data_IF_321619290512
#
_entry.id   IF_321619290512
#
_cell.length_a   1.000
_cell.length_b   1.000
_cell.length_c   1.000
_cell.angle_alpha   90.00
_cell.angle_beta   90.00
_cell.angle_gamma   90.00
#
_symmetry.space_group_name_H-M   'P 1'
#
loop_
_entity.id
_entity.type
_entity.pdbx_description
1 polymer ?
#
# COMPACT_ATOMS: atom_id res chain seq x y z
N UNK A 1 -21.96 25.76 43.99
CA UNK A 1 -22.98 24.65 43.84
C UNK A 1 -22.02 24.02 42.32
N UNK A 2 -21.87 24.66 41.27
CA UNK A 2 -22.01 24.50 39.89
C UNK A 2 -20.59 23.68 39.53
N UNK A 3 -19.28 24.71 40.62
CA UNK A 3 -17.99 24.05 40.36
C UNK A 3 -17.60 22.41 40.79
N UNK A 4 -19.12 22.08 42.26
CA UNK A 4 -19.09 20.78 42.23
C UNK A 4 -18.84 19.51 41.55
N UNK A 5 -20.12 19.85 40.71
CA UNK A 5 -20.44 19.28 39.41
C UNK A 5 -19.85 18.84 38.20
N UNK A 6 -18.70 19.86 38.28
CA UNK A 6 -17.37 19.74 37.24
C UNK A 6 -16.96 18.88 37.62
N UNK A 7 -16.09 18.91 38.64
CA UNK A 7 -15.36 17.46 39.46
C UNK A 7 -15.69 16.55 38.90
N UNK A 8 -17.34 16.08 39.52
CA UNK A 8 -17.04 14.93 39.58
C UNK A 8 -17.69 14.51 38.36
N UNK A 9 -17.97 15.24 37.22
CA UNK A 9 -18.62 14.41 35.85
C UNK A 9 -17.17 14.10 35.64
N UNK A 10 -15.79 15.17 35.44
CA UNK A 10 -14.68 14.99 35.16
C UNK A 10 -13.89 13.78 35.45
N UNK A 11 -14.04 13.36 36.93
CA UNK A 11 -13.93 12.24 37.50
C UNK A 11 -14.65 11.12 37.18
N UNK A 12 -15.71 10.95 36.29
CA UNK A 12 -16.50 10.12 35.97
C UNK A 12 -16.34 9.84 34.70
N UNK A 13 -15.98 10.96 34.08
CA UNK A 13 -15.51 10.54 32.25
C UNK A 13 -14.27 9.79 32.18
N UNK A 14 -13.53 10.37 33.53
CA UNK A 14 -11.98 10.05 33.25
C UNK A 14 -11.80 8.46 34.02
N UNK A 15 -12.04 8.23 34.74
CA UNK A 15 -12.64 6.33 35.08
C UNK A 15 -13.47 6.13 34.20
N UNK A 16 -14.18 6.19 32.88
CA UNK A 16 -14.74 5.38 31.67
C UNK A 16 -13.62 5.14 30.78
N UNK A 17 -12.59 6.58 30.40
CA UNK A 17 -11.99 6.62 29.46
C UNK A 17 -10.55 5.55 29.83
N UNK A 18 -10.74 4.90 31.36
CA UNK A 18 -9.20 4.18 31.84
C UNK A 18 -9.84 2.36 31.92
N UNK A 19 -11.42 2.91 31.56
CA UNK A 19 -11.73 1.18 31.61
C UNK A 19 -11.47 1.00 30.23
N UNK A 20 -12.25 1.47 28.82
CA UNK A 20 -12.02 1.48 27.66
C UNK A 20 -10.54 1.15 27.21
N UNK A 21 -9.57 1.76 28.01
CA UNK A 21 -8.35 1.81 27.36
C UNK A 21 -7.72 0.26 27.59
N UNK A 22 -8.08 0.08 29.11
CA UNK A 22 -7.82 -1.22 29.65
C UNK A 22 -8.01 -1.95 28.44
N UNK A 23 -9.24 -2.38 27.73
CA UNK A 23 -9.53 -3.48 27.43
C UNK A 23 -8.68 -3.23 25.78
N UNK A 24 -7.93 -2.37 25.40
CA UNK A 24 -7.46 -2.20 24.26
C UNK A 24 -5.76 -3.04 24.26
N UNK A 25 -5.10 -2.84 25.56
CA UNK A 25 -4.22 -3.21 26.61
C UNK A 25 -4.00 -4.30 27.32
N UNK A 26 -5.18 -5.40 27.07
CA UNK A 26 -5.35 -6.94 27.80
C UNK A 26 -5.57 -7.85 26.57
N UNK A 27 -5.87 -7.09 25.29
CA UNK A 27 -5.66 -8.46 23.89
C UNK A 27 -4.02 -8.05 23.28
N UNK A 28 -3.50 -7.92 24.15
CA UNK A 28 -1.92 -8.11 23.78
C UNK A 28 -0.83 -9.33 24.30
N UNK A 29 -1.64 -9.72 24.69
CA UNK A 29 -1.28 -11.08 25.07
C UNK A 29 -2.12 -12.13 25.24
N UNK A 30 -3.22 -12.13 24.20
CA UNK A 30 -3.46 -13.38 23.21
C UNK A 30 -3.46 -13.60 22.20
N UNK A 31 -2.10 -14.34 21.94
CA UNK A 31 -2.09 -14.87 20.50
C UNK A 31 -3.05 -16.54 20.85
N UNK A 32 -3.90 -16.31 20.21
CA UNK A 32 -4.22 -17.55 20.26
C UNK A 32 -3.86 -18.41 19.16
N UNK A 33 -2.93 -19.60 19.60
CA UNK A 33 -2.30 -20.27 18.83
C UNK A 33 -3.19 -20.81 17.62
N UNK A 34 -3.74 -20.78 16.80
CA UNK A 34 -4.68 -21.49 15.68
C UNK A 34 -3.77 -22.10 15.38
N UNK A 35 -2.99 -22.88 15.71
CA UNK A 35 -2.20 -23.71 14.83
C UNK A 35 -2.65 -24.76 13.81
N UNK A 36 -3.19 -24.01 12.79
CA UNK A 36 -2.53 -25.11 11.37
C UNK A 36 -1.38 -24.48 11.13
N UNK A 37 0.19 -25.18 11.57
CA UNK A 37 1.00 -25.14 10.63
C UNK A 37 1.25 -25.00 9.80
N UNK A 38 1.58 -23.78 9.28
CA UNK A 38 2.32 -24.31 7.60
C UNK A 38 3.01 -25.14 7.96
N UNK A 39 3.13 -26.35 6.83
CA UNK A 39 3.60 -27.74 6.69
C UNK A 39 5.02 -27.19 6.47
N UNK A 40 5.66 -27.69 7.60
CA UNK A 40 7.23 -27.20 7.54
C UNK A 40 7.59 -26.37 6.85
N UNK A 41 7.80 -25.01 6.86
CA UNK A 41 8.55 -24.64 5.84
C UNK A 41 10.00 -25.10 4.83
N UNK A 42 9.49 -25.92 4.06
CA UNK A 42 11.18 -26.07 3.66
C UNK A 42 11.91 -25.07 2.58
N UNK A 43 12.84 -25.14 2.42
CA UNK A 43 13.77 -23.97 2.12
C UNK A 43 13.01 -23.94 0.43
N UNK A 44 11.93 -24.48 -0.05
CA UNK A 44 11.52 -24.35 -1.36
C UNK A 44 9.92 -23.68 -1.36
N UNK A 45 9.51 -23.41 0.01
CA UNK A 45 8.11 -23.05 -0.38
C UNK A 45 7.82 -21.69 -0.22
N UNK A 46 6.95 -21.18 -1.17
CA UNK A 46 6.77 -19.81 -2.26
C UNK A 46 6.53 -18.75 -0.46
N UNK A 47 7.02 -17.47 -0.81
CA UNK A 47 6.94 -16.36 0.23
C UNK A 47 5.30 -16.22 0.48
N UNK A 48 4.81 -16.63 -0.20
CA UNK A 48 3.37 -15.92 -0.02
C UNK A 48 2.73 -16.20 1.47
N UNK A 49 3.15 -17.28 1.68
CA UNK A 49 3.04 -18.35 2.76
C UNK A 49 3.74 -17.05 4.23
N UNK A 50 4.63 -16.23 4.28
CA UNK A 50 5.60 -15.32 4.66
C UNK A 50 5.11 -14.29 5.87
N UNK A 51 3.97 -13.56 5.40
CA UNK A 51 3.49 -12.44 5.49
C UNK A 51 1.79 -13.21 6.15
N UNK A 52 1.81 -12.84 7.53
CA UNK A 52 0.68 -12.82 8.09
C UNK A 52 -0.44 -11.47 7.70
N UNK A 53 -1.26 -12.00 7.05
CA UNK A 53 -2.36 -11.39 6.40
C UNK A 53 -4.17 -11.15 7.09
N UNK A 54 -3.72 -12.57 8.14
CA UNK A 54 -4.82 -11.77 9.19
C UNK A 54 -4.30 -12.10 10.55
N UNK A 55 -3.37 -11.03 10.91
CA UNK A 55 -3.19 -10.68 12.11
C UNK A 55 -3.65 -10.56 13.16
N UNK A 56 -5.23 -10.58 13.03
CA UNK A 56 -6.21 -9.69 13.97
C UNK A 56 -7.37 -10.55 13.57
N UNK A 57 -8.06 -11.14 15.47
CA UNK A 57 -9.06 -12.00 15.75
C UNK A 57 -10.18 -11.63 14.32
N UNK A 58 -10.48 -13.07 13.74
CA UNK A 58 -11.72 -12.49 12.74
C UNK A 58 -12.96 -12.19 13.39
N UNK A 59 -13.07 -12.13 14.97
CA UNK A 59 -14.11 -11.13 15.50
C UNK A 59 -14.06 -10.10 15.24
N UNK A 60 -12.78 -9.52 15.70
CA UNK A 60 -12.78 -8.31 15.97
C UNK A 60 -12.88 -7.54 14.78
N UNK A 61 -11.80 -8.14 13.39
CA UNK A 61 -12.09 -7.32 12.17
C UNK A 61 -13.90 -7.04 11.65
N UNK A 62 -14.14 -8.12 11.90
CA UNK A 62 -15.50 -7.82 11.78
C UNK A 62 -16.72 -6.96 12.54
N UNK A 63 -16.35 -6.93 13.78
CA UNK A 63 -16.68 -5.85 14.42
C UNK A 63 -16.66 -4.34 14.16
N UNK A 64 -15.17 -4.32 13.88
CA UNK A 64 -14.86 -3.11 13.51
C UNK A 64 -15.31 -2.32 11.98
N UNK A 65 -15.95 -3.77 11.17
CA UNK A 65 -16.09 -3.15 10.09
C UNK A 65 -17.36 -1.59 9.37
N UNK A 66 -17.72 -1.77 10.37
CA UNK A 66 -19.11 -0.59 10.43
C UNK A 66 -18.41 0.52 10.19
N UNK A 67 -17.34 0.39 10.88
CA UNK A 67 -16.83 1.85 11.47
C UNK A 67 -15.70 2.00 10.51
N UNK A 68 -15.08 0.77 9.37
CA UNK A 68 -13.89 1.12 8.58
C UNK A 68 -13.70 2.13 7.85
N UNK A 69 -14.82 3.16 7.32
CA UNK A 69 -14.40 4.18 6.09
C UNK A 69 -14.27 5.01 7.33
N UNK A 70 -14.71 5.52 9.12
CA UNK A 70 -14.46 6.46 9.16
C UNK A 70 -12.69 6.02 10.04
N UNK A 71 -12.70 5.01 10.48
CA UNK A 71 -11.09 4.76 11.03
C UNK A 71 -10.29 4.78 10.11
N UNK A 72 -10.57 4.26 9.21
CA UNK A 72 -9.60 4.37 7.90
C UNK A 72 -8.87 5.58 7.39
N UNK A 73 -9.94 6.79 7.15
CA UNK A 73 -9.91 7.95 7.24
C UNK A 73 -8.98 9.15 7.95
N UNK A 74 -9.44 8.44 9.00
CA UNK A 74 -9.02 9.18 10.39
C UNK A 74 -7.17 8.93 10.42
N UNK A 75 -7.09 7.34 10.54
CA UNK A 75 -5.78 6.83 10.62
C UNK A 75 -5.08 7.17 9.33
N UNK A 76 -5.32 7.54 7.80
CA UNK A 76 -4.72 7.94 6.75
C UNK A 76 -4.51 9.45 6.96
N UNK A 77 -4.82 10.62 7.54
CA UNK A 77 -4.39 11.60 8.11
C UNK A 77 -3.28 11.37 9.05
N UNK A 78 -2.83 10.49 10.12
CA UNK A 78 -1.93 10.30 11.32
C UNK A 78 -0.49 9.82 10.35
N UNK A 79 -0.03 10.84 10.25
CA UNK A 79 1.85 10.67 10.15
C UNK A 79 2.46 10.94 11.38
N UNK A 80 3.07 10.20 12.16
CA UNK A 80 3.99 10.40 13.14
C UNK A 80 5.47 11.17 12.55
N UNK A 81 6.36 10.63 11.37
CA UNK A 81 7.26 10.76 10.37
C UNK A 81 7.17 10.90 9.03
N UNK A 82 7.38 11.74 8.49
CA UNK A 82 7.93 11.51 7.00
C UNK A 82 8.89 10.76 6.70
N UNK A 83 8.56 10.20 5.29
CA UNK A 83 9.41 8.56 5.19
C UNK A 83 10.86 9.45 5.10
N UNK A 84 11.97 8.67 5.07
CA UNK A 84 13.11 8.97 4.59
C UNK A 84 13.53 9.40 3.63
N UNK A 85 12.97 9.36 2.37
CA UNK A 85 13.24 8.87 1.02
C UNK A 85 12.52 10.58 0.71
N UNK A 86 11.40 11.36 1.81
CA UNK A 86 11.52 12.01 1.20
C UNK A 86 11.95 13.76 1.08
N UNK A 87 13.03 14.08 1.77
CA UNK A 87 14.09 14.59 1.67
C UNK A 87 14.99 14.43 0.85
N UNK A 88 14.93 13.17 0.51
CA UNK A 88 16.30 12.87 -0.81
C UNK A 88 15.96 12.98 -2.26
N UNK A 89 16.45 13.87 -2.80
CA UNK A 89 15.85 14.71 -3.55
C UNK A 89 16.76 13.85 -4.98
N UNK A 90 18.39 13.40 -4.33
CA UNK A 90 19.05 12.19 -5.67
C UNK A 90 18.15 11.00 -5.84
N UNK A 91 17.49 10.58 -4.61
CA UNK A 91 16.76 9.20 -4.75
C UNK A 91 15.42 9.40 -5.77
N UNK A 92 15.17 10.53 -5.31
CA UNK A 92 13.66 10.48 -6.32
C UNK A 92 14.09 11.17 -7.90
N UNK A 93 15.30 11.74 -7.68
CA UNK A 93 15.89 11.88 -9.18
C UNK A 93 16.49 10.26 -9.79
N UNK A 94 16.79 9.65 -9.31
CA UNK A 94 17.29 7.89 -9.51
C UNK A 94 15.92 7.01 -9.75
N UNK A 95 14.96 7.80 -8.61
CA UNK A 95 13.61 6.28 -9.10
C UNK A 95 13.09 7.01 -10.63
N UNK A 96 12.79 8.74 -10.67
CA UNK A 96 12.03 8.98 -11.63
C UNK A 96 13.00 8.51 -13.41
N UNK A 97 14.11 8.72 -13.00
CA UNK A 97 14.79 7.94 -14.35
C UNK A 97 14.69 6.60 -14.21
N UNK A 98 14.38 6.11 -13.61
CA UNK A 98 13.75 4.27 -14.17
C UNK A 98 12.51 4.31 -14.68
N UNK A 99 11.66 5.17 -14.32
CA UNK A 99 10.21 5.03 -14.47
C UNK A 99 9.78 5.28 -15.85
N UNK A 100 8.86 4.41 -16.17
CA UNK A 100 8.46 4.38 -17.29
C UNK A 100 6.71 3.89 -17.23
N UNK A 101 5.27 4.39 -18.29
CA UNK A 101 4.34 5.00 -17.78
C UNK A 101 3.75 2.92 -17.92
N UNK A 102 3.25 2.92 -16.91
CA UNK A 102 2.62 1.78 -16.14
C UNK A 102 3.08 1.05 -15.25
N UNK A 103 4.84 1.40 -15.00
CA UNK A 103 5.26 0.67 -13.43
C UNK A 103 4.61 1.05 -12.26
N UNK A 104 3.99 -0.16 -11.82
CA UNK A 104 3.91 -0.24 -10.47
C UNK A 104 5.07 0.25 -9.54
N UNK A 105 4.39 1.21 -8.29
CA UNK A 105 5.60 1.39 -7.66
C UNK A 105 4.74 1.25 -6.11
N UNK A 106 5.80 0.14 -5.93
CA UNK A 106 4.97 -0.43 -4.22
C UNK A 106 5.65 0.10 -2.88
N UNK A 107 5.68 0.76 -2.08
CA UNK A 107 6.20 1.27 -1.20
C UNK A 107 5.59 1.17 0.36
N UNK A 108 7.05 1.28 1.34
CA UNK A 108 6.85 1.05 2.50
C UNK A 108 7.05 2.46 3.63
N UNK A 109 6.06 2.68 4.56
CA UNK A 109 6.29 3.78 4.89
C UNK A 109 5.87 3.44 6.38
N UNK A 110 7.19 3.70 7.15
CA UNK A 110 6.94 3.47 8.57
C UNK A 110 6.48 4.13 9.50
N UNK A 111 6.50 5.74 8.64
CA UNK A 111 5.94 6.86 9.79
C UNK A 111 4.68 6.94 9.50
N UNK A 112 3.59 5.96 9.28
CA UNK A 112 2.29 6.21 8.74
C UNK A 112 1.26 5.18 9.86
N UNK A 113 0.10 5.45 10.52
CA UNK A 113 -0.40 4.44 11.36
C UNK A 113 -1.13 3.97 10.26
N UNK A 114 -1.18 3.87 9.00
CA UNK A 114 -1.66 2.68 8.22
C UNK A 114 -0.92 1.70 8.36
N UNK A 115 0.59 2.07 8.13
CA UNK A 115 1.80 0.80 8.26
C UNK A 115 1.54 -0.22 9.47
N UNK A 116 1.18 0.69 10.59
CA UNK A 116 0.94 -0.38 11.69
C UNK A 116 -0.40 -1.36 11.86
N UNK A 117 -1.38 -0.90 11.02
CA UNK A 117 -2.51 -1.53 10.78
C UNK A 117 -3.24 -2.40 9.75
N UNK A 118 -2.48 -2.33 8.61
CA UNK A 118 -2.20 -3.42 7.73
C UNK A 118 -1.04 -4.27 7.37
N UNK A 119 -1.41 -5.74 7.44
CA UNK A 119 -0.06 -6.68 7.12
C UNK A 119 1.08 -6.40 6.00
N UNK A 120 1.87 -6.91 6.13
CA UNK A 120 3.64 -6.58 5.24
C UNK A 120 4.18 -5.59 5.44
N UNK A 121 4.90 -5.41 4.65
CA UNK A 121 6.28 -4.62 4.40
C UNK A 121 5.69 -3.36 3.37
N UNK A 122 5.23 -3.85 2.28
CA UNK A 122 4.62 -2.95 1.35
C UNK A 122 3.02 -3.00 0.97
N UNK A 123 2.54 -1.85 2.01
CA UNK A 123 1.25 -1.46 2.52
C UNK A 123 0.04 -0.73 1.18
N UNK A 124 0.89 -0.28 0.45
CA UNK A 124 0.34 0.47 -0.67
C UNK A 124 1.23 0.52 -2.31
N UNK A 125 0.16 0.77 -3.26
CA UNK A 125 0.51 0.71 -4.55
C UNK A 125 0.37 1.66 -5.68
N UNK A 126 1.19 2.51 -6.08
CA UNK A 126 0.63 3.42 -6.97
C UNK A 126 1.09 3.60 -8.63
N UNK A 127 0.96 3.72 -9.45
CA UNK A 127 0.64 3.27 -10.73
C UNK A 127 1.59 4.45 -11.37
N UNK A 128 2.43 4.35 -12.02
CA UNK A 128 3.00 5.89 -13.30
C UNK A 128 2.58 5.95 -14.26
N UNK A 129 1.90 6.66 -14.56
CA UNK A 129 0.80 7.38 -15.94
C UNK A 129 1.64 8.14 -16.88
N UNK A 130 3.00 8.83 -16.31
CA UNK A 130 3.66 9.17 -17.05
C UNK A 130 3.64 10.91 -16.98
N UNK A 131 4.84 11.41 -17.73
CA UNK A 131 4.95 13.68 -17.69
C UNK A 131 3.72 13.69 -18.75
N UNK A 132 3.80 14.56 -18.73
CA UNK A 132 3.10 15.02 -20.76
C UNK A 132 4.18 14.66 -21.46
N UNK A 133 5.30 15.14 -21.61
CA UNK A 133 6.22 14.77 -22.79
C UNK A 133 5.64 13.45 -22.66
N UNK A 134 6.15 12.36 -22.00
CA UNK A 134 5.57 11.20 -22.39
C UNK A 134 4.22 10.68 -22.86
N UNK A 135 3.13 11.28 -22.32
CA UNK A 135 1.74 11.32 -22.88
C UNK A 135 1.89 11.97 -24.37
N UNK A 136 2.47 12.74 -24.81
CA UNK A 136 2.71 13.34 -25.71
C UNK A 136 2.95 12.53 -26.97
N UNK A 137 3.98 11.59 -26.31
CA UNK A 137 5.00 10.67 -27.32
C UNK A 137 4.25 9.37 -27.61
N UNK A 138 3.26 9.00 -26.45
CA UNK A 138 2.44 7.99 -26.94
C UNK A 138 1.22 8.37 -27.68
N UNK A 139 1.14 9.46 -27.82
CA UNK A 139 -0.28 10.41 -28.41
C UNK A 139 -1.89 10.25 -27.83
N UNK A 140 -1.00 10.35 -26.48
CA UNK A 140 -2.39 10.33 -25.57
C UNK A 140 -2.50 11.52 -25.01
N UNK A 141 -1.86 12.61 -25.52
CA UNK A 141 -2.06 13.97 -24.70
C UNK A 141 -3.54 14.53 -25.42
N UNK A 142 -3.96 14.28 -27.02
CA UNK A 142 -5.38 15.13 -27.02
C UNK A 142 -6.18 14.03 -26.76
N UNK A 143 -6.23 12.78 -26.01
CA UNK A 143 -7.20 12.04 -25.33
C UNK A 143 -7.86 13.16 -24.51
N UNK A 144 -9.16 12.97 -24.39
CA UNK A 144 -10.26 13.53 -23.79
C UNK A 144 -10.02 13.26 -22.39
N UNK A 145 -9.76 12.02 -21.95
CA UNK A 145 -9.79 11.16 -20.74
C UNK A 145 -8.26 11.66 -20.06
N UNK A 146 -7.41 11.98 -21.11
CA UNK A 146 -6.36 12.79 -20.46
C UNK A 146 -6.09 14.04 -20.02
N UNK A 147 -6.84 14.97 -21.16
CA UNK A 147 -7.07 16.25 -21.42
C UNK A 147 -7.68 16.66 -19.94
N UNK A 148 -8.57 15.82 -19.50
CA UNK A 148 -9.72 16.24 -18.19
C UNK A 148 -8.25 16.09 -16.43
N UNK A 149 -7.50 15.86 -17.38
CA UNK A 149 -6.75 16.08 -15.82
C UNK A 149 -5.16 16.84 -16.24
N UNK A 150 -5.04 17.43 -17.62
CA UNK A 150 -4.03 18.30 -18.27
C UNK A 150 -3.16 19.16 -16.95
N UNK A 151 -4.25 20.26 -16.22
CA UNK A 151 -3.59 20.81 -15.44
C UNK A 151 -2.57 20.13 -14.19
N UNK A 152 -3.36 19.13 -13.62
CA UNK A 152 -2.60 18.64 -13.06
C UNK A 152 -1.54 17.16 -13.09
N UNK A 153 -1.57 17.14 -14.43
CA UNK A 153 -0.27 16.62 -14.93
C UNK A 153 0.76 17.47 -15.03
N UNK A 154 0.58 18.16 -15.75
CA UNK A 154 1.65 19.65 -15.72
C UNK A 154 2.10 20.50 -14.30
N UNK A 155 1.33 20.00 -13.50
CA UNK A 155 1.94 20.39 -12.19
C UNK A 155 3.01 19.46 -11.68
N UNK A 156 2.50 18.10 -11.83
CA UNK A 156 3.41 16.58 -11.44
C UNK A 156 2.94 15.77 -10.91
N UNK A 157 1.73 15.82 -11.28
CA UNK A 157 0.45 14.64 -10.62
C UNK A 157 0.41 13.27 -11.69
N UNK A 158 1.49 12.68 -11.67
CA UNK A 158 2.02 11.61 -13.06
C UNK A 158 2.20 10.33 -12.39
N UNK A 159 1.12 10.13 -10.93
CA UNK A 159 0.79 8.74 -10.31
C UNK A 159 -0.75 8.87 -10.32
N UNK A 160 -1.54 7.74 -10.33
CA UNK A 160 -2.60 7.29 -9.83
C UNK A 160 -2.53 6.51 -8.90
N UNK A 161 -3.42 6.46 -7.60
CA UNK A 161 -3.72 5.72 -6.88
C UNK A 161 -4.87 5.45 -5.78
N UNK A 162 -5.33 4.58 -5.75
CA UNK A 162 -6.66 4.84 -4.46
C UNK A 162 -6.52 4.97 -2.99
N UNK A 163 -6.74 5.74 -2.41
CA UNK A 163 -6.63 6.19 -1.08
C UNK A 163 -8.24 6.48 0.08
N UNK A 164 -7.77 6.51 0.60
CA UNK A 164 -9.24 7.12 1.49
C UNK A 164 -10.40 8.26 1.14
N UNK A 165 -9.77 8.59 -0.18
CA UNK A 165 -10.73 9.89 -0.64
C UNK A 165 -11.00 9.32 -2.16
N UNK A 166 -10.76 8.26 -2.20
CA UNK A 166 -11.01 7.99 -3.67
C UNK A 166 -9.56 7.54 -4.69
N UNK A 167 -9.97 7.14 -5.97
CA UNK A 167 -9.05 7.30 -6.69
C UNK A 167 -8.88 8.33 -7.66
N UNK A 168 -7.41 9.02 -7.28
CA UNK A 168 -6.96 10.26 -7.37
C UNK A 168 -5.73 10.14 -8.73
N UNK A 169 -5.18 11.11 -8.70
CA UNK A 169 -3.69 11.60 -8.91
C UNK A 169 -2.49 12.08 -8.23
N UNK A 170 -1.72 11.67 -7.84
CA UNK A 170 -0.47 12.35 -7.62
C UNK A 170 0.72 12.48 -8.01
N UNK A 171 1.21 13.43 -7.42
CA UNK A 171 2.31 14.10 -7.46
C UNK A 171 3.35 12.86 -6.80
N UNK A 172 5.21 12.96 -7.64
CA UNK A 172 6.38 11.89 -6.95
C UNK A 172 6.54 12.61 -5.70
N UNK A 173 6.46 13.64 -5.05
CA UNK A 173 6.55 13.59 -3.85
C UNK A 173 5.58 13.18 -2.40
N UNK A 174 4.39 13.26 -3.10
CA UNK A 174 3.37 12.30 -2.16
C UNK A 174 3.94 11.11 -2.20
N UNK A 175 4.29 10.44 -3.53
CA UNK A 175 4.62 8.62 -3.53
C UNK A 175 5.37 8.73 -2.58
N UNK A 176 6.39 9.58 -3.22
CA UNK A 176 8.17 9.39 -2.26
C UNK A 176 8.18 9.50 -0.91
N UNK A 177 7.11 9.87 -0.27
CA UNK A 177 7.09 10.12 1.12
C UNK A 177 7.41 8.78 1.90
N UNK A 178 7.95 7.88 1.63
CA UNK A 178 8.38 6.90 2.00
C UNK A 178 9.69 6.47 2.40
N UNK A 179 9.71 5.54 3.14
CA UNK A 179 11.21 4.75 3.49
C UNK A 179 11.83 3.68 3.01
N UNK A 180 11.02 3.23 1.82
CA UNK A 180 11.40 2.08 0.45
C UNK A 180 10.38 1.93 -0.44
N UNK A 181 10.71 1.90 -1.41
CA UNK A 181 9.89 2.01 -2.92
C UNK A 181 10.45 1.05 -3.64
N UNK A 182 9.60 0.17 -4.29
CA UNK A 182 9.96 -0.78 -5.21
C UNK A 182 9.56 -0.48 -6.88
N UNK A 183 10.04 -0.91 -7.79
CA UNK A 183 9.36 -0.13 -8.98
C UNK A 183 9.34 -1.68 -9.77
N UNK A 184 8.17 -2.07 -10.00
CA UNK A 184 7.96 -3.19 -10.93
C UNK A 184 7.33 -2.94 -12.21
N UNK A 185 7.74 -3.19 -13.35
CA UNK A 185 7.04 -2.98 -14.67
C UNK A 185 6.42 -4.44 -14.94
N UNK A 186 4.81 -4.03 -15.84
CA UNK A 186 4.12 -4.66 -16.39
C UNK A 186 4.96 -4.79 -17.60
N UNK A 187 4.32 -6.46 -18.23
CA UNK A 187 4.33 -7.16 -19.56
C UNK A 187 3.37 -6.96 -20.36
N UNK A 188 3.70 -5.47 -21.36
CA UNK A 188 2.63 -4.87 -22.11
C UNK A 188 2.43 -5.36 -23.81
N UNK A 189 1.68 -6.35 -24.47
CA UNK A 189 2.18 -6.98 -25.60
C UNK A 189 2.12 -5.79 -26.43
N UNK A 190 1.85 -4.68 -26.52
CA UNK A 190 1.82 -3.75 -27.68
C UNK A 190 2.27 -1.79 -27.30
N UNK A 191 2.22 -1.37 -27.91
CA UNK A 191 1.74 0.26 -27.60
C UNK A 191 1.10 0.70 -27.90
N UNK A 192 -0.54 -0.29 -28.96
CA UNK A 192 -1.86 -0.24 -28.49
C UNK A 192 -2.59 -0.32 -27.50
N UNK A 193 -2.02 -1.42 -26.66
CA UNK A 193 -2.45 -2.26 -25.59
C UNK A 193 -2.22 -0.94 -23.97
N UNK A 194 -0.66 -0.51 -24.15
CA UNK A 194 -0.22 0.17 -23.59
C UNK A 194 -0.74 1.73 -23.21
N UNK A 195 -0.91 2.18 -24.48
CA UNK A 195 -2.25 3.31 -24.67
C UNK A 195 -3.73 2.97 -23.94
N UNK A 196 -4.30 2.00 -24.54
CA UNK A 196 -5.44 1.71 -23.40
C UNK A 196 -5.44 1.42 -22.02
N UNK A 197 -4.33 1.31 -21.72
CA UNK A 197 -4.27 0.66 -20.05
C UNK A 197 -4.43 2.28 -19.46
N UNK A 198 -3.49 2.68 -19.81
CA UNK A 198 -3.02 4.17 -19.58
C UNK A 198 -4.49 5.12 -19.79
N UNK A 199 -5.66 5.01 -20.74
CA UNK A 199 -6.80 5.83 -20.64
C UNK A 199 -7.55 5.07 -19.73
N UNK A 200 -7.55 3.40 -19.43
CA UNK A 200 -8.35 2.94 -18.43
C UNK A 200 -7.82 3.35 -17.11
N UNK A 201 -7.34 3.70 -16.82
CA UNK A 201 -6.54 4.46 -15.03
C UNK A 201 -6.89 5.77 -15.20
N UNK A 202 -7.28 6.43 -16.44
CA UNK A 202 -7.36 8.01 -16.33
C UNK A 202 -9.00 7.93 -16.47
N UNK A 203 -9.75 6.95 -16.89
CA UNK A 203 -11.09 6.87 -16.57
C UNK A 203 -11.50 6.32 -15.05
N UNK A 204 -10.78 5.99 -14.71
CA UNK A 204 -10.45 5.33 -12.78
C UNK A 204 -10.83 6.69 -11.46
N UNK A 205 -10.44 7.39 -12.43
CA UNK A 205 -10.43 8.97 -11.57
C UNK A 205 -11.34 9.33 -11.00
N UNK A 206 -11.86 9.20 -9.47
CA UNK A 206 -12.95 9.20 -8.92
C UNK A 206 -13.56 8.08 -8.33
N UNK A 207 -13.56 6.87 -8.88
CA UNK A 207 -13.82 6.06 -8.64
C UNK A 207 -13.66 5.66 -7.01
N UNK A 208 -14.69 5.51 -5.82
CA UNK A 208 -14.13 5.15 -4.61
C UNK A 208 -13.47 4.38 -4.08
N UNK A 209 -13.29 4.38 -2.86
CA UNK A 209 -12.12 3.72 -1.91
C UNK A 209 -12.95 2.77 -1.44
N UNK A 210 -12.67 1.37 -1.87
CA UNK A 210 -12.68 0.04 -0.74
C UNK A 210 -11.57 -0.02 0.70
N UNK A 211 -12.72 -0.08 1.66
CA UNK A 211 -12.29 0.09 3.19
C UNK A 211 -12.88 -1.48 3.31
N UNK A 212 -13.11 -2.11 2.83
CA UNK A 212 -13.32 -3.55 3.22
C UNK A 212 -12.08 -4.20 2.76
N UNK A 213 -11.23 -3.85 1.69
CA UNK A 213 -10.29 -4.66 0.99
C UNK A 213 -10.53 -5.92 0.25
N UNK A 214 -12.13 -5.69 -0.40
CA UNK A 214 -12.40 -6.87 -0.99
C UNK A 214 -12.91 -6.86 -2.26
N UNK A 215 -11.57 -7.28 -3.11
CA UNK A 215 -10.89 -7.20 -4.94
C UNK A 215 -12.50 -8.31 -5.39
N UNK A 216 -13.74 -8.98 -4.63
CA UNK A 216 -14.63 -9.05 -5.59
C UNK A 216 -15.68 -8.43 -5.91
N UNK A 217 -15.35 -7.22 -5.79
CA UNK A 217 -16.51 -6.39 -5.88
C UNK A 217 -15.94 -4.84 -6.78
N UNK A 218 -15.68 -4.48 -7.73
CA UNK A 218 -15.35 -3.62 -8.50
C UNK A 218 -16.30 -2.14 -8.79
N UNK A 219 -17.10 -1.81 -7.89
CA UNK A 219 -17.89 -0.74 -7.23
C UNK A 219 -16.76 0.45 -6.94
N UNK A 220 -15.70 -0.05 -5.83
CA UNK A 220 -14.84 0.51 -5.14
C UNK A 220 -13.37 -0.15 -5.30
N UNK A 221 -12.39 0.69 -5.24
CA UNK A 221 -11.54 0.03 -5.43
C UNK A 221 -10.37 0.78 -4.09
N UNK A 222 -9.64 -0.27 -3.57
CA UNK A 222 -8.16 0.08 -3.31
C UNK A 222 -6.78 -0.04 -3.85
N UNK A 223 -5.86 -0.23 -3.57
CA UNK A 223 -4.78 0.55 -3.96
C UNK A 223 -3.96 -0.62 -4.97
N UNK A 224 -4.14 -1.93 -4.29
CA UNK A 224 -3.71 -2.45 -5.39
C UNK A 224 -4.57 -3.53 -6.25
N UNK A 225 -6.12 -3.60 -5.84
CA UNK A 225 -7.32 -3.77 -6.84
C UNK A 225 -7.09 -2.55 -8.00
N UNK A 226 -6.87 -1.52 -7.91
CA UNK A 226 -6.64 -0.38 -8.94
C UNK A 226 -5.77 -1.04 -9.73
N UNK A 227 -4.45 -1.63 -9.74
CA UNK A 227 -3.57 -1.86 -10.16
C UNK A 227 -3.89 -3.05 -11.14
N UNK A 228 -4.82 -4.42 -10.48
CA UNK A 228 -5.18 -5.60 -10.91
C UNK A 228 -5.93 -5.55 -11.82
N UNK A 229 -7.17 -4.93 -11.45
CA UNK A 229 -8.30 -4.54 -12.43
C UNK A 229 -8.46 -3.47 -13.83
N UNK A 230 -7.18 -3.17 -14.03
CA UNK A 230 -6.91 -2.12 -14.82
C UNK A 230 -5.65 -2.97 -15.56
N UNK A 231 -4.59 -3.47 -15.20
CA UNK A 231 -3.95 -4.25 -15.61
C UNK A 231 -4.07 -5.86 -15.47
N UNK A 232 -4.79 -6.32 -16.05
CA UNK A 232 -5.70 -7.90 -15.96
C UNK A 232 -4.49 -8.21 -16.84
N UNK A 233 -4.18 -9.73 -16.25
CA UNK A 233 -2.84 -10.64 -16.96
C UNK A 233 -1.96 -10.44 -16.73
N UNK A 234 -1.62 -9.87 -15.22
CA UNK A 234 0.33 -9.21 -14.65
C UNK A 234 -0.05 -10.74 -13.74
N UNK A 235 -0.80 -12.01 -14.05
CA UNK A 235 -0.32 -12.69 -13.04
C UNK A 235 -0.52 -12.04 -11.36
N UNK A 236 -1.41 -11.16 -10.96
CA UNK A 236 -1.01 -10.94 -9.24
C UNK A 236 -1.80 -11.65 -8.73
N UNK A 237 -1.13 -12.03 -7.63
CA UNK A 237 -1.98 -12.92 -6.62
C UNK A 237 -2.91 -12.36 -6.15
N UNK A 238 -4.22 -13.52 -5.96
CA UNK A 238 -4.75 -12.84 -4.88
C UNK A 238 -5.02 -14.07 -4.15
N UNK A 239 -5.60 -13.99 -2.81
CA UNK A 239 -5.71 -14.49 -1.99
C UNK A 239 -6.81 -14.55 -0.90
N UNK A 240 -7.47 -15.24 -0.19
CA UNK A 240 -8.69 -15.08 0.77
C UNK A 240 -7.87 -14.61 2.17
N UNK A 241 -8.82 -13.28 2.50
CA UNK A 241 -7.85 -12.30 3.67
C UNK A 241 -9.17 -12.07 4.48
N UNK A 242 -9.69 -12.48 5.57
CA UNK A 242 -10.82 -12.30 6.68
C UNK A 242 -12.01 -12.82 5.41
N UNK A 243 -12.19 -14.17 5.21
CA UNK A 243 -13.09 -14.89 4.29
C UNK A 243 -13.64 -13.59 3.10
N UNK A 244 -12.87 -12.56 2.69
CA UNK A 244 -13.12 -12.26 1.20
C UNK A 244 -11.83 -12.11 0.07
N UNK A 245 -11.95 -11.65 -1.20
CA UNK A 245 -10.86 -12.02 -1.98
C UNK A 245 -10.06 -10.69 -1.75
N UNK A 246 -8.80 -10.68 -1.49
CA UNK A 246 -8.08 -9.54 -1.17
C UNK A 246 -6.56 -9.61 -2.01
N UNK A 247 -6.16 -8.83 -2.59
CA UNK A 247 -4.23 -8.66 -2.72
C UNK A 247 -3.85 -8.05 -2.10
N UNK A 248 -2.82 -8.87 -1.27
CA UNK A 248 -1.61 -7.88 -0.66
C UNK A 248 -0.37 -7.75 -1.36
N UNK A 249 0.04 -6.43 -1.17
CA UNK A 249 1.07 -5.78 -1.81
C UNK A 249 2.37 -6.78 -1.94
N UNK A 250 2.95 -7.11 -1.00
CA UNK A 250 3.66 -8.24 -0.44
C UNK A 250 3.89 -9.54 -1.21
N UNK A 251 2.53 -10.16 -1.42
CA UNK A 251 2.32 -11.36 -2.54
C UNK A 251 2.81 -10.52 -3.92
N UNK A 252 2.53 -9.60 -4.30
CA UNK A 252 2.69 -9.04 -5.73
C UNK A 252 4.55 -8.86 -5.64
N UNK A 253 5.21 -8.23 -4.91
CA UNK A 253 6.73 -8.12 -4.66
C UNK A 253 7.03 -10.03 -4.81
N UNK A 254 6.81 -10.69 -3.40
CA UNK A 254 7.11 -11.88 -3.69
C UNK A 254 6.86 -12.48 -5.08
N UNK A 255 5.66 -12.70 -5.62
CA UNK A 255 5.44 -13.25 -7.08
C UNK A 255 6.71 -12.59 -8.22
N UNK A 256 6.71 -11.34 -8.31
CA UNK A 256 7.67 -10.41 -9.24
C UNK A 256 8.80 -11.12 -9.10
N UNK A 257 9.77 -11.25 -7.81
CA UNK A 257 11.13 -12.05 -7.40
C UNK A 257 11.07 -12.71 -7.79
N UNK A 258 10.47 -14.03 -7.94
CA UNK A 258 10.18 -15.15 -7.84
C UNK A 258 9.47 -15.74 -9.37
N UNK A 259 9.10 -14.73 -10.54
CA UNK A 259 9.09 -14.90 -11.83
C UNK A 259 7.78 -15.42 -11.83
N UNK A 260 6.91 -15.96 -11.04
CA UNK A 260 5.63 -16.12 -10.87
C UNK A 260 4.76 -15.05 -11.60
N UNK A 261 4.47 -13.60 -11.64
CA UNK A 261 4.24 -12.71 -12.40
C UNK A 261 4.54 -12.36 -13.62
N UNK A 262 3.76 -11.36 -14.40
CA UNK A 262 4.17 -11.01 -15.47
C UNK A 262 5.19 -9.41 -15.37
N UNK A 263 5.11 -9.50 -14.24
CA UNK A 263 6.06 -7.89 -13.49
C UNK A 263 7.45 -7.95 -13.27
N UNK A 264 8.15 -7.53 -14.10
CA UNK A 264 9.39 -7.71 -13.91
C UNK A 264 10.38 -6.49 -12.88
N UNK A 265 11.13 -6.33 -12.27
CA UNK A 265 11.75 -5.63 -11.26
C UNK A 265 12.37 -4.80 -11.92
N UNK A 266 12.48 -3.59 -11.84
CA UNK A 266 12.62 -2.30 -12.64
C UNK A 266 13.68 -1.50 -11.54
N UNK A 267 13.42 -1.31 -10.72
CA UNK A 267 14.36 -0.48 -9.30
C UNK A 267 13.94 -0.97 -8.01
N UNK A 268 14.86 -0.73 -6.94
CA UNK A 268 14.77 -0.43 -5.57
C UNK A 268 15.33 0.59 -4.49
N UNK A 269 14.72 1.08 -4.56
CA UNK A 269 15.25 2.14 -3.11
C UNK A 269 14.92 1.70 -1.72
N UNK A 270 15.71 2.03 -0.42
CA UNK A 270 15.77 2.50 0.85
C UNK A 270 16.61 2.87 1.20
N UNK A 271 15.53 3.86 2.13
CA UNK A 271 16.03 5.40 2.91
C UNK A 271 15.93 5.24 4.54
N UNK A 272 17.06 5.27 4.85
CA UNK A 272 16.74 5.46 6.73
C UNK A 272 17.47 6.67 7.15
N UNK A 273 18.31 6.87 8.30
CA UNK A 273 18.38 8.28 8.68
C UNK A 273 19.85 8.37 8.76
N UNK A 274 20.49 7.52 7.92
CA UNK A 274 21.79 7.34 7.05
C UNK A 274 22.30 8.39 6.32
N UNK A 275 20.87 7.83 5.27
CA UNK A 275 20.97 7.87 3.72
C UNK A 275 19.90 7.51 3.16
N UNK A 276 20.21 6.88 1.69
CA UNK A 276 19.69 6.22 0.96
C UNK A 276 20.32 5.47 0.12
N UNK A 277 19.72 4.40 -0.49
CA UNK A 277 20.82 3.28 -1.48
C UNK A 277 19.95 2.67 -2.31
N UNK A 278 20.31 2.74 -3.50
CA UNK A 278 19.74 1.73 -4.69
C UNK A 278 19.68 0.13 -4.65
N UNK A 279 19.21 -0.44 -4.24
CA UNK A 279 19.42 -2.01 -4.40
C UNK A 279 19.01 -2.68 -5.73
N UNK A 280 19.62 -3.64 -5.88
CA UNK A 280 19.44 -4.89 -6.82
C UNK A 280 18.26 -5.64 -6.60
N UNK A 281 17.79 -6.54 -7.29
CA UNK A 281 16.99 -8.05 -6.96
C UNK A 281 17.69 -8.63 -5.73
N UNK A 282 18.82 -8.72 -5.43
CA UNK A 282 18.75 -9.77 -4.47
C UNK A 282 19.44 -8.60 -3.17
N UNK A 283 19.51 -7.56 -3.63
CA UNK A 283 19.14 -6.37 -2.52
C UNK A 283 17.75 -6.74 -1.62
N UNK A 284 17.00 -6.55 -2.78
CA UNK A 284 15.55 -6.10 -2.52
C UNK A 284 14.88 -7.74 -1.81
N UNK A 285 15.33 -8.91 -2.45
CA UNK A 285 15.01 -10.25 -1.69
C UNK A 285 15.74 -10.53 0.08
N UNK A 286 16.91 -10.20 0.12
CA UNK A 286 17.55 -10.19 1.25
C UNK A 286 16.81 -9.09 2.44
N UNK A 287 16.54 -7.32 1.62
CA UNK A 287 15.74 -6.92 2.64
C UNK A 287 14.18 -6.87 3.13
N UNK A 288 13.65 -7.45 1.93
CA UNK A 288 12.16 -7.90 1.83
C UNK A 288 12.25 -9.40 3.05
N UNK A 289 12.71 -10.31 2.53
CA UNK A 289 13.32 -11.62 3.55
C UNK A 289 13.65 -11.32 5.29
N UNK A 290 14.49 -10.09 5.15
CA UNK A 290 15.25 -9.77 6.68
C UNK A 290 14.20 -8.70 7.31
N UNK A 291 13.47 -8.48 7.00
CA UNK A 291 12.12 -7.87 7.47
C UNK A 291 10.98 -8.64 8.09
N UNK A 292 10.90 -9.30 7.15
CA UNK A 292 9.49 -10.68 7.15
C UNK A 292 10.07 -11.38 8.27
N UNK A 293 11.44 -12.04 8.36
CA UNK A 293 11.67 -12.39 9.76
C UNK A 293 11.92 -11.81 11.20
N UNK A 294 12.08 -10.57 11.26
CA UNK A 294 11.72 -9.66 11.85
C UNK A 294 10.72 -9.12 12.38
N UNK A 295 9.38 -9.37 11.64
CA UNK A 295 8.30 -9.11 12.10
C UNK A 295 7.21 -10.97 12.62
N UNK A 296 8.01 -11.37 12.44
CA UNK A 296 7.55 -13.12 13.04
C UNK A 296 8.28 -13.69 14.22
N UNK A 297 9.38 -12.16 14.82
CA UNK A 297 10.10 -13.20 15.73
C UNK A 297 10.03 -12.25 17.28
N UNK A 298 8.87 -11.24 17.31
CA UNK A 298 8.20 -10.47 18.26
C UNK A 298 8.94 -10.60 19.23
N UNK A 299 10.48 -9.77 18.74
CA UNK A 299 11.58 -9.42 20.03
C UNK A 299 11.11 -8.10 20.26
N UNK A 300 10.34 -7.94 20.93
CA UNK A 300 10.35 -6.31 22.09
C UNK A 300 11.41 -6.21 22.60
N UNK A 301 12.34 -5.27 22.02
CA UNK A 301 13.24 -4.20 22.56
C UNK A 301 12.99 -3.03 22.63
#
# INVERSE_FOLDING_TARGET
MKLLLEEAWYRQVKRWWSVSLAALVLSACSHRTDNAPCPTAEPRDPPACRTDAEPYPRVLVAGAEVGAPVFGRIASLIRWRDGYLHRQQDAKVYLRSKLQPLDLVLVSSRGKATHRLLPGTFIHVAVYLGTEKELRTLGLWKDETVQAHADAIKAGDIFIEAVSEGVRLASADEVFNVDQAIVLRPTVASPKRKRALLRHFFSEIGTGFDFRFDAGDDERLFCAELANHVLANQDIPLREVYGRTAIVPDDIVASALEGRSRLRFAAYVSADREGWTAGNKADLKRDYFSTSAAANSGACS
#
